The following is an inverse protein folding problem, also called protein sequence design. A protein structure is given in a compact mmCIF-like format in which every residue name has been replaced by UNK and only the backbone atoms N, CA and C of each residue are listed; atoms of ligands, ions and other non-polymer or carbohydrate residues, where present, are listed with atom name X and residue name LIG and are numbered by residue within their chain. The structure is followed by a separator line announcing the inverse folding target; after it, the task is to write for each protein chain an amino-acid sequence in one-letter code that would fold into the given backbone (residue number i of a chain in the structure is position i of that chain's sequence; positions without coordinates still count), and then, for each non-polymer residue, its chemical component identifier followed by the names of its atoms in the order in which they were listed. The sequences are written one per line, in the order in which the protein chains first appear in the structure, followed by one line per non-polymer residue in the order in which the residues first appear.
data_IF_493122865211
#
_entry.id   IF_493122865211
#
_cell.length_a   1.000
_cell.length_b   1.000
_cell.length_c   1.000
_cell.angle_alpha   90.00
_cell.angle_beta   90.00
_cell.angle_gamma   90.00
#
_symmetry.space_group_name_H-M   'P 1'
#
loop_
_entity.id
_entity.type
_entity.pdbx_description
1 polymer ?
#
# COMPACT_ATOMS: atom_id res chain seq x y z
N UNK A 1 -37.71 4.35 -8.41
CA UNK A 1 -37.37 2.88 -8.32
C UNK A 1 -35.48 3.04 -8.25
N UNK A 2 -35.65 2.69 -7.05
CA UNK A 2 -33.76 2.72 -7.13
C UNK A 2 -33.69 0.68 -7.10
N UNK A 3 -32.47 0.36 -8.29
CA UNK A 3 -32.12 -0.58 -8.26
C UNK A 3 -30.68 -1.20 -7.45
N UNK A 4 -30.54 -1.84 -6.38
CA UNK A 4 -29.65 -2.24 -5.69
C UNK A 4 -28.19 -2.69 -6.54
N UNK A 5 -27.35 -2.22 -7.04
CA UNK A 5 -26.04 -3.20 -7.31
C UNK A 5 -25.29 -3.21 -6.43
N UNK A 6 -25.23 -4.66 -5.98
CA UNK A 6 -24.38 -5.43 -5.19
C UNK A 6 -22.78 -5.03 -5.59
N UNK A 7 -21.60 -4.82 -4.52
CA UNK A 7 -20.58 -4.92 -4.75
C UNK A 7 -19.98 -6.19 -5.14
N UNK A 8 -20.07 -7.07 -5.59
CA UNK A 8 -19.24 -8.15 -5.66
C UNK A 8 -18.66 -8.55 -7.00
N UNK A 9 -19.29 -7.82 -8.29
CA UNK A 9 -18.91 -8.65 -9.37
C UNK A 9 -17.91 -7.85 -9.83
N UNK A 10 -16.96 -7.05 -9.72
CA UNK A 10 -15.81 -6.69 -10.24
C UNK A 10 -14.40 -7.69 -10.09
N UNK A 11 -14.46 -8.23 -9.21
CA UNK A 11 -13.16 -9.53 -8.94
C UNK A 11 -13.48 -10.63 -8.83
N UNK A 12 -13.56 -10.89 -10.24
CA UNK A 12 -13.10 -12.47 -11.17
C UNK A 12 -12.38 -12.16 -12.44
N UNK A 13 -11.30 -11.75 -12.34
CA UNK A 13 -9.84 -12.09 -12.69
C UNK A 13 -8.06 -12.97 -12.18
N UNK A 14 -8.30 -14.17 -12.44
CA UNK A 14 -7.43 -14.79 -11.71
C UNK A 14 -6.76 -14.93 -10.70
N UNK A 15 -7.80 -15.67 -9.50
CA UNK A 15 -7.04 -15.88 -8.00
C UNK A 15 -6.29 -17.28 -8.33
N UNK A 16 -4.94 -16.77 -8.47
CA UNK A 16 -3.75 -17.44 -8.62
C UNK A 16 -3.50 -18.48 -6.86
N UNK A 17 -3.93 -19.26 -7.04
CA UNK A 17 -3.41 -20.38 -5.58
C UNK A 17 -2.19 -19.82 -4.24
N UNK A 18 -1.14 -19.17 -4.88
CA UNK A 18 -0.63 -19.01 -4.25
C UNK A 18 -0.97 -17.66 -3.17
N UNK A 19 -2.03 -16.88 -3.99
CA UNK A 19 -2.66 -15.67 -3.07
C UNK A 19 -4.09 -16.45 -2.20
N UNK A 20 -4.66 -17.31 -2.46
CA UNK A 20 -5.34 -17.75 -1.48
C UNK A 20 -4.52 -18.89 -0.54
N UNK A 21 -3.43 -19.31 -0.78
CA UNK A 21 -2.87 -19.64 0.25
C UNK A 21 -2.17 -18.71 1.37
N UNK A 22 -1.56 -17.27 0.66
CA UNK A 22 -1.64 -16.20 1.52
C UNK A 22 -2.56 -15.39 2.17
N UNK A 23 -3.80 -15.14 1.63
CA UNK A 23 -4.69 -14.87 2.39
C UNK A 23 -4.97 -15.80 3.54
N UNK A 24 -4.65 -17.33 3.74
CA UNK A 24 -5.27 -17.61 5.08
C UNK A 24 -3.56 -18.22 5.75
N UNK A 25 -2.66 -17.73 5.34
CA UNK A 25 -2.01 -17.66 6.31
C UNK A 25 -1.68 -16.22 6.92
N UNK A 26 -1.89 -14.95 6.10
CA UNK A 26 -1.95 -13.56 6.42
C UNK A 26 -3.63 -13.27 7.50
N UNK A 27 -2.98 -14.14 8.65
CA UNK A 27 -4.71 -14.03 9.59
C UNK A 27 -4.11 -14.63 10.89
N UNK A 28 -3.42 -15.09 11.80
CA UNK A 28 -3.32 -15.81 12.77
C UNK A 28 -3.36 -14.69 13.99
N UNK A 29 -2.80 -13.66 13.62
CA UNK A 29 -2.78 -12.79 14.86
C UNK A 29 -3.76 -10.96 14.08
N UNK A 30 -4.21 -11.08 12.76
CA UNK A 30 -4.82 -10.36 12.14
C UNK A 30 -5.96 -10.03 11.72
N UNK A 31 -7.31 -10.41 13.04
CA UNK A 31 -8.83 -10.06 12.95
C UNK A 31 -9.26 -9.19 12.43
N UNK A 32 -8.59 -8.00 12.55
CA UNK A 32 -9.45 -6.94 11.84
C UNK A 32 -8.45 -6.11 10.88
N UNK A 33 -8.97 -5.97 9.49
CA UNK A 33 -8.33 -4.67 8.62
C UNK A 33 -8.94 -3.58 8.34
N UNK A 34 -8.70 -2.31 8.83
CA UNK A 34 -9.01 -1.19 8.53
C UNK A 34 -8.32 -0.35 6.98
N UNK A 35 -9.24 -0.10 6.29
CA UNK A 35 -8.96 0.77 5.35
C UNK A 35 -8.92 2.81 5.33
N UNK A 36 -7.69 3.36 5.94
CA UNK A 36 -7.60 4.57 6.03
C UNK A 36 -7.02 5.80 4.66
N UNK A 37 -8.53 6.50 4.40
CA UNK A 37 -7.83 7.30 3.06
C UNK A 37 -7.11 8.30 3.82
N UNK A 38 -5.52 8.23 4.31
CA UNK A 38 -4.49 9.28 4.55
C UNK A 38 -4.31 10.26 3.35
N UNK A 39 -4.63 10.17 2.41
CA UNK A 39 -4.27 10.94 1.35
C UNK A 39 -2.74 11.69 1.22
N UNK A 40 -2.54 12.22 2.00
CA UNK A 40 -1.09 13.58 2.13
C UNK A 40 -1.06 13.79 3.64
N UNK A 41 0.63 13.72 3.99
CA UNK A 41 0.90 14.53 5.20
C UNK A 41 0.87 15.85 4.60
N UNK A 42 0.71 16.44 3.10
CA UNK A 42 0.63 17.85 3.12
C UNK A 42 -0.26 18.50 3.73
N UNK A 43 -0.72 19.87 4.62
CA UNK A 43 -2.16 20.04 5.20
C UNK A 43 -2.45 21.13 4.32
N UNK A 44 -1.48 21.49 3.07
CA UNK A 44 -2.01 22.63 1.98
C UNK A 44 -2.83 21.80 1.04
N UNK A 45 -2.09 20.11 0.45
CA UNK A 45 -2.71 19.25 -0.11
C UNK A 45 -4.30 18.46 0.56
N UNK A 46 -4.11 18.57 1.65
CA UNK A 46 -5.55 17.94 2.68
C UNK A 46 -6.33 19.20 2.10
N UNK A 47 -6.42 20.34 2.62
CA UNK A 47 -7.39 21.15 2.45
C UNK A 47 -7.27 21.22 1.07
N UNK A 48 -6.90 21.47 0.14
CA UNK A 48 -7.27 21.27 -1.27
C UNK A 48 -7.98 20.27 -1.88
N UNK A 49 -8.51 18.78 -1.39
CA UNK A 49 -9.05 18.07 -1.53
C UNK A 49 -9.83 17.98 -0.11
N UNK A 50 -10.38 18.79 0.44
CA UNK A 50 -11.60 19.02 1.29
C UNK A 50 -11.23 17.83 2.67
N UNK A 51 -9.81 17.39 2.68
CA UNK A 51 -9.91 16.38 3.88
C UNK A 51 -10.20 17.23 5.21
N UNK A 52 -10.35 17.60 6.27
CA UNK A 52 -10.67 18.71 6.99
C UNK A 52 -10.63 17.68 8.22
N UNK A 53 -10.68 16.52 8.29
CA UNK A 53 -10.17 15.22 9.26
C UNK A 53 -8.80 15.04 8.45
N UNK A 54 -7.80 14.57 9.33
CA UNK A 54 -6.39 14.36 8.72
C UNK A 54 -5.87 15.90 9.17
N UNK A 55 -6.16 17.03 9.08
CA UNK A 55 -5.39 18.35 9.36
C UNK A 55 -5.46 18.24 10.57
N UNK A 56 -4.07 19.60 11.48
CA UNK A 56 -4.02 20.03 12.37
C UNK A 56 -3.85 18.55 13.52
N UNK A 57 -3.37 17.36 13.20
CA UNK A 57 -3.21 16.24 13.97
C UNK A 57 -2.15 15.41 13.55
N UNK A 58 -2.04 14.48 14.23
CA UNK A 58 -0.72 13.53 14.26
C UNK A 58 -1.05 12.83 13.90
N UNK A 59 -1.32 12.39 12.43
CA UNK A 59 -1.59 10.83 12.19
C UNK A 59 -0.70 10.05 11.84
N UNK A 60 0.58 9.91 12.14
CA UNK A 60 1.44 8.57 12.64
C UNK A 60 0.83 8.45 13.93
N UNK A 61 0.27 8.96 14.95
CA UNK A 61 -0.07 8.77 16.03
C UNK A 61 -1.53 8.27 15.65
N UNK A 62 -2.51 8.35 14.58
CA UNK A 62 -3.60 8.35 14.85
C UNK A 62 -3.65 6.73 14.01
N UNK A 63 -2.61 6.43 13.35
CA UNK A 63 -2.47 5.03 12.74
C UNK A 63 -1.93 4.53 13.94
N UNK A 64 -0.40 4.55 14.33
CA UNK A 64 -0.56 4.10 15.66
C UNK A 64 -1.69 3.64 16.90
N UNK A 65 -2.08 4.58 16.74
CA UNK A 65 -3.54 3.97 17.81
C UNK A 65 -4.76 2.93 17.63
N UNK A 66 -5.00 3.03 16.21
CA UNK A 66 -5.42 1.72 15.58
C UNK A 66 -4.78 0.23 15.75
N UNK A 67 -3.48 0.80 15.07
CA UNK A 67 -2.39 -0.77 15.31
C UNK A 67 -2.50 -1.03 16.90
N UNK A 68 -2.14 -0.16 17.77
CA UNK A 68 -2.30 -0.60 19.60
C UNK A 68 -3.69 -1.30 19.75
N UNK A 69 -4.51 -0.66 18.98
CA UNK A 69 -5.92 -1.37 19.43
C UNK A 69 -6.20 -2.54 18.55
N UNK A 70 -4.95 -3.08 17.98
CA UNK A 70 -5.16 -4.63 16.97
C UNK A 70 -5.74 -4.71 16.11
N UNK A 71 -5.90 -3.59 14.99
CA UNK A 71 -6.14 -3.34 13.95
C UNK A 71 -4.92 -3.15 12.80
N UNK A 72 -5.08 -3.64 11.88
CA UNK A 72 -3.95 -3.77 10.82
C UNK A 72 -4.50 -2.31 10.08
N UNK A 73 -3.99 -1.30 9.89
CA UNK A 73 -3.83 -0.36 8.64
C UNK A 73 -3.75 -0.59 7.31
N UNK A 74 -4.72 -0.62 6.59
CA UNK A 74 -3.84 -0.33 5.39
C UNK A 74 -4.86 1.30 5.00
N UNK A 75 -3.67 1.93 3.63
CA UNK A 75 -4.06 3.71 3.34
C UNK A 75 -3.78 3.76 2.31
N UNK A 76 -4.64 4.57 1.86
CA UNK A 76 -4.75 5.24 0.62
C UNK A 76 -3.74 6.21 0.84
N UNK A 77 -2.75 6.90 -0.76
CA UNK A 77 -2.02 7.52 -0.33
C UNK A 77 -2.30 7.96 -1.48
N UNK A 78 -2.22 9.95 -1.91
CA UNK A 78 -2.39 10.62 -3.81
C UNK A 78 -1.23 11.84 -3.55
N UNK A 79 -0.23 12.08 -4.53
CA UNK A 79 0.58 12.41 -5.03
C UNK A 79 0.11 12.93 -6.57
N UNK A 80 0.00 14.43 -6.82
CA UNK A 80 -0.26 15.31 -7.46
C UNK A 80 -1.07 16.64 -7.97
N UNK A 81 -1.41 17.20 -6.29
CA UNK A 81 -2.23 17.76 -5.60
C UNK A 81 -1.98 18.98 -6.37
N UNK A 82 -2.20 20.37 -6.64
CA UNK A 82 -1.74 21.49 -7.24
C UNK A 82 -1.10 22.13 -5.85
N UNK A 83 -1.50 21.88 -4.74
CA UNK A 83 -0.54 22.21 -3.64
C UNK A 83 0.94 21.44 -3.48
N UNK A 84 0.74 20.02 -4.20
CA UNK A 84 2.38 19.67 -3.92
C UNK A 84 3.91 20.00 -4.09
N UNK A 85 4.44 20.18 -3.39
CA UNK A 85 5.80 20.63 -3.37
C UNK A 85 6.68 19.33 -3.61
N UNK A 86 7.74 19.13 -4.54
CA UNK A 86 8.68 18.47 -4.52
C UNK A 86 8.97 17.58 -3.42
N UNK A 87 9.07 18.05 -2.25
CA UNK A 87 9.56 17.65 -1.11
C UNK A 87 8.39 16.68 -0.88
N UNK A 88 7.44 16.18 -1.58
CA UNK A 88 6.14 15.51 -0.76
C UNK A 88 6.42 13.92 -1.41
N UNK A 89 7.30 14.00 -2.26
CA UNK A 89 8.27 12.37 -2.25
C UNK A 89 8.46 11.85 -1.41
N UNK A 90 9.60 12.76 -0.60
CA UNK A 90 10.28 11.91 0.96
C UNK A 90 9.33 12.22 1.67
N UNK A 91 8.27 13.00 2.19
CA UNK A 91 7.16 13.53 3.29
C UNK A 91 6.41 11.88 2.93
N UNK A 92 5.87 11.70 1.67
CA UNK A 92 5.39 10.16 1.75
C UNK A 92 6.15 9.07 1.84
N UNK A 93 7.18 8.47 1.54
CA UNK A 93 8.24 7.79 1.81
C UNK A 93 8.56 7.78 3.45
N UNK A 94 8.66 8.84 4.22
CA UNK A 94 9.39 9.07 5.49
C UNK A 94 7.78 8.60 6.05
N UNK A 95 6.79 8.95 5.70
CA UNK A 95 5.31 8.58 6.61
C UNK A 95 4.91 7.53 6.88
N UNK A 96 5.18 6.65 5.60
CA UNK A 96 4.87 5.49 5.00
C UNK A 96 5.82 4.72 6.12
N UNK A 97 6.76 4.63 6.02
CA UNK A 97 8.29 4.22 6.70
C UNK A 97 8.12 4.58 8.16
N UNK A 98 7.57 5.58 8.49
CA UNK A 98 7.08 5.80 10.28
C UNK A 98 6.33 5.35 11.04
N UNK A 99 4.91 5.26 10.27
CA UNK A 99 3.49 4.70 10.68
C UNK A 99 3.27 3.35 10.81
N UNK A 100 4.42 2.60 9.67
CA UNK A 100 4.73 1.01 10.07
C UNK A 100 3.42 0.55 9.15
N UNK A 101 2.70 1.39 8.33
CA UNK A 101 1.12 0.45 7.22
C UNK A 101 1.80 -0.75 6.37
N UNK A 102 1.51 -1.71 6.15
CA UNK A 102 2.07 -2.75 5.23
C UNK A 102 2.06 -2.37 3.82
N UNK A 103 0.39 -1.83 4.10
CA UNK A 103 -0.37 -2.44 2.27
C UNK A 103 -0.43 -0.57 2.22
N UNK A 104 0.62 0.00 1.54
CA UNK A 104 0.23 1.74 1.26
C UNK A 104 -0.30 1.53 0.00
N UNK A 105 -1.39 1.46 -0.48
CA UNK A 105 -1.96 2.54 -1.43
C UNK A 105 -1.51 3.80 -1.95
N UNK A 106 -0.45 3.57 -2.94
CA UNK A 106 -0.03 5.61 -3.38
C UNK A 106 -0.32 5.28 -5.11
N UNK A 107 -1.15 6.35 -5.22
CA UNK A 107 -1.55 6.69 -6.47
C UNK A 107 -1.24 8.18 -7.07
N UNK A 108 -1.28 7.99 -8.40
CA UNK A 108 -1.19 9.52 -8.61
C UNK A 108 -3.07 10.08 -8.52
N UNK A 109 -2.71 11.38 -8.58
CA UNK A 109 -4.17 12.28 -8.56
C UNK A 109 -4.90 12.17 -10.21
N UNK A 110 -6.22 11.44 -10.04
CA UNK A 110 -7.11 11.98 -10.87
C UNK A 110 -7.97 12.75 -10.42
N UNK A 111 -8.74 13.18 -11.85
CA UNK A 111 -10.06 13.79 -11.62
C UNK A 111 -11.11 13.46 -12.61
N UNK A 112 -11.89 11.95 -11.96
CA UNK A 112 -13.03 11.49 -12.29
C UNK A 112 -13.55 12.01 -13.15
N UNK A 113 -14.87 11.99 -14.02
CA UNK A 113 -15.83 12.71 -14.89
C UNK A 113 -16.67 13.49 -13.90
N UNK A 114 -17.49 14.41 -13.61
CA UNK A 114 -18.80 14.84 -12.48
C UNK A 114 -17.91 15.13 -11.14
N UNK A 115 -16.78 15.06 -10.80
CA UNK A 115 -15.83 15.62 -9.58
C UNK A 115 -15.98 16.76 -9.18
N UNK A 116 -15.85 17.09 -8.37
CA UNK A 116 -15.68 18.90 -8.13
C UNK A 116 -13.95 19.30 -8.70
N UNK A 117 -13.11 18.20 -8.42
CA UNK A 117 -11.81 18.75 -8.87
C UNK A 117 -12.07 18.87 -10.90
N UNK A 118 -12.82 17.92 -11.52
CA UNK A 118 -12.70 17.70 -13.20
C UNK A 118 -13.29 18.81 -13.34
N UNK A 119 -14.53 19.26 -12.66
CA UNK A 119 -15.47 20.59 -13.30
C UNK A 119 -14.45 21.74 -12.80
N UNK A 120 -13.85 22.00 -11.91
CA UNK A 120 -12.32 22.93 -11.55
C UNK A 120 -11.06 22.76 -12.73
N UNK A 121 -11.01 21.59 -13.19
CA UNK A 121 -9.81 21.34 -14.18
C UNK A 121 -10.21 21.92 -15.52
N UNK A 122 -11.75 21.72 -15.76
CA UNK A 122 -12.32 21.66 -16.99
C UNK A 122 -12.43 23.44 -16.86
N UNK A 123 -12.81 24.05 -16.05
CA UNK A 123 -12.90 25.15 -16.31
C UNK A 123 -11.51 26.30 -16.43
N UNK A 124 -10.48 25.55 -15.71
CA UNK A 124 -8.59 26.04 -15.90
C UNK A 124 -8.64 25.39 -17.16
N UNK A 125 -9.36 25.17 -18.11
CA UNK A 125 -8.58 24.36 -19.16
C UNK A 125 -7.67 23.07 -19.28
N UNK A 126 -7.21 22.52 -18.14
CA UNK A 126 -6.30 22.11 -17.59
C UNK A 126 -6.57 20.09 -18.01
N UNK A 127 -7.62 19.73 -18.19
CA UNK A 127 -8.18 18.59 -18.34
C UNK A 127 -7.43 17.65 -19.78
N UNK A 128 -7.25 16.64 -19.59
CA UNK A 128 -6.52 16.03 -20.88
C UNK A 128 -7.63 14.97 -21.53
N UNK A 129 -7.64 15.23 -23.12
CA UNK A 129 -8.83 14.27 -23.77
C UNK A 129 -8.35 12.87 -23.97
N UNK A 130 -8.83 11.87 -23.23
CA UNK A 130 -8.50 10.29 -23.12
C UNK A 130 -8.81 9.54 -21.98
N UNK A 131 -9.14 10.24 -20.82
CA UNK A 131 -9.48 9.50 -19.39
C UNK A 131 -10.21 8.44 -19.74
N UNK A 132 -9.68 6.85 -19.43
CA UNK A 132 -10.50 5.79 -19.53
C UNK A 132 -11.07 5.33 -18.08
N UNK A 133 -11.18 5.80 -17.16
CA UNK A 133 -11.68 5.39 -16.04
C UNK A 133 -11.32 4.50 -15.05
N UNK A 134 -10.23 3.84 -15.44
CA UNK A 134 -9.62 2.96 -14.93
C UNK A 134 -8.51 3.26 -13.78
N UNK A 135 -8.66 3.41 -12.62
CA UNK A 135 -8.12 3.83 -11.12
C UNK A 135 -6.68 2.23 -10.91
N UNK A 136 -6.52 1.34 -11.86
CA UNK A 136 -5.43 0.68 -12.24
C UNK A 136 -4.45 1.60 -13.24
N UNK A 137 -5.04 2.16 -14.18
CA UNK A 137 -4.44 2.71 -15.61
C UNK A 137 -3.13 4.05 -14.54
N UNK A 138 -2.02 3.71 -14.16
CA UNK A 138 -1.03 4.56 -13.77
C UNK A 138 -0.63 5.01 -14.56
N UNK A 139 -0.33 5.04 -15.60
CA UNK A 139 0.06 5.41 -17.03
C UNK A 139 -0.26 6.74 -17.70
N UNK A 140 -1.41 7.58 -17.57
CA UNK A 140 -1.57 8.37 -18.06
C UNK A 140 -2.35 9.64 -16.57
N UNK A 141 -1.95 10.47 -16.72
CA UNK A 141 -2.20 11.73 -15.97
C UNK A 141 -3.60 12.08 -16.86
N UNK A 142 -4.90 12.30 -16.33
CA UNK A 142 -5.62 12.80 -17.22
C UNK A 142 -5.80 14.17 -16.94
N UNK A 143 -5.19 15.22 -16.70
CA UNK A 143 -5.17 16.71 -16.59
C UNK A 143 -3.45 17.14 -16.72
N UNK A 144 -3.31 18.21 -16.43
CA UNK A 144 -2.23 19.22 -16.68
C UNK A 144 -1.78 19.42 -15.19
N UNK A 145 -0.78 18.58 -14.51
CA UNK A 145 -0.60 19.24 -13.38
C UNK A 145 0.20 20.47 -12.81
N UNK A 146 0.12 21.29 -11.92
CA UNK A 146 1.39 22.19 -11.62
C UNK A 146 2.58 22.16 -11.52
N UNK A 147 2.54 21.08 -10.65
CA UNK A 147 4.00 20.30 -10.82
C UNK A 147 4.76 19.77 -12.21
N UNK A 148 5.78 19.93 -12.80
CA UNK A 148 6.10 19.42 -14.14
C UNK A 148 5.98 17.90 -14.14
N UNK A 149 4.87 17.52 -15.03
CA UNK A 149 4.09 16.01 -15.03
C UNK A 149 5.82 14.67 -15.39
N UNK A 150 6.69 14.96 -15.91
CA UNK A 150 7.48 14.21 -15.80
C UNK A 150 8.54 13.72 -14.21
N UNK A 151 8.58 15.54 -13.85
CA UNK A 151 9.36 15.16 -12.19
C UNK A 151 8.10 14.60 -11.40
N UNK A 152 6.79 14.64 -11.77
CA UNK A 152 5.30 14.34 -10.86
C UNK A 152 5.54 12.27 -10.95
N UNK A 153 6.00 11.70 -11.93
CA UNK A 153 5.70 10.79 -12.57
C UNK A 153 7.44 9.94 -12.14
N UNK A 154 8.28 10.82 -12.18
CA UNK A 154 9.61 10.20 -11.51
C UNK A 154 9.35 10.34 -9.96
N UNK A 155 8.90 11.45 -9.11
CA UNK A 155 8.66 11.34 -7.55
C UNK A 155 7.74 10.39 -7.45
N UNK A 156 6.50 9.53 -7.96
CA UNK A 156 5.78 8.86 -7.80
C UNK A 156 6.33 7.50 -8.23
N UNK A 157 7.38 6.91 -8.80
CA UNK A 157 8.08 6.12 -9.26
C UNK A 157 9.37 5.98 -8.08
N UNK A 158 9.73 6.98 -7.07
CA UNK A 158 10.86 7.48 -6.16
C UNK A 158 9.88 6.68 -5.29
N UNK A 159 8.73 6.85 -4.52
CA UNK A 159 8.03 6.43 -3.80
C UNK A 159 7.83 5.29 -3.73
N UNK A 160 7.16 4.55 -4.71
CA UNK A 160 6.84 3.49 -4.92
C UNK A 160 7.89 2.31 -4.83
N UNK A 161 9.37 2.35 -5.31
CA UNK A 161 10.67 1.95 -5.60
C UNK A 161 11.03 1.94 -4.08
N UNK A 162 11.07 3.11 -3.25
CA UNK A 162 11.56 3.21 -1.89
C UNK A 162 11.17 2.53 -0.50
N UNK A 163 9.60 2.31 -0.88
CA UNK A 163 8.61 1.71 -0.03
C UNK A 163 8.43 0.44 0.00
N UNK A 164 8.47 -0.32 -1.37
CA UNK A 164 8.98 -1.58 -1.59
C UNK A 164 10.14 -2.65 -2.01
N UNK A 165 11.17 -1.45 -1.53
CA UNK A 165 12.85 -1.84 -1.33
C UNK A 165 12.49 -3.21 -0.65
N UNK A 166 13.15 -3.71 -0.59
CA UNK A 166 13.24 -5.26 0.33
C UNK A 166 13.50 -5.19 2.12
N UNK A 167 14.76 -3.61 2.02
CA UNK A 167 15.26 -3.25 3.03
C UNK A 167 14.37 -2.41 3.71
N UNK A 168 13.86 -1.64 3.53
CA UNK A 168 12.65 -0.48 3.44
C UNK A 168 11.48 -1.05 3.76
N UNK A 169 10.58 -2.04 3.53
CA UNK A 169 9.80 -2.82 3.78
C UNK A 169 9.95 -3.72 4.75
N UNK A 170 11.27 -4.40 5.13
CA UNK A 170 10.88 -5.31 6.44
C UNK A 170 11.81 -4.64 7.62
N UNK A 171 12.55 -3.27 7.59
CA UNK A 171 12.33 -2.27 8.74
C UNK A 171 10.84 -2.00 9.02
N UNK A 172 10.24 -1.53 8.02
CA UNK A 172 9.06 -1.17 8.29
C UNK A 172 7.83 -2.13 8.60
N UNK A 173 8.14 -4.07 8.90
CA UNK A 173 7.20 -4.89 8.99
C UNK A 173 7.96 -4.95 10.85
N UNK A 174 9.29 -4.27 11.21
CA UNK A 174 9.69 -4.72 12.54
C UNK A 174 9.23 -3.37 13.22
N UNK A 175 8.38 -2.22 12.37
CA UNK A 175 7.98 -0.95 13.23
C UNK A 175 6.39 -1.50 13.14
N UNK A 176 5.57 -2.28 12.40
CA UNK A 176 4.06 -3.11 12.53
C UNK A 176 4.18 -3.68 13.88
N UNK A 177 5.43 -5.07 14.15
CA UNK A 177 5.35 -5.74 15.10
C UNK A 177 5.81 -4.93 16.61
N UNK A 178 6.09 -3.70 16.57
CA UNK A 178 6.64 -3.16 17.83
C UNK A 178 4.94 -2.29 17.97
N UNK A 179 4.03 -1.54 17.33
CA UNK A 179 2.74 -0.98 17.72
C UNK A 179 1.89 -2.00 17.39
N UNK A 180 1.71 -3.21 17.22
CA UNK A 180 0.45 -4.03 16.49
C UNK A 180 0.59 -5.03 18.16
N UNK A 181 -0.83 -4.53 18.65
CA UNK A 181 -0.98 -5.16 20.22
C UNK A 181 -2.37 -6.04 19.63
N UNK A 182 -2.38 -7.35 19.63
CA UNK A 182 -3.22 -8.40 19.13
C UNK A 182 -4.32 -8.20 20.35
N UNK A 183 -5.78 -7.54 20.06
CA UNK A 183 -7.12 -7.98 21.13
C UNK A 183 -7.21 -9.13 21.80
N UNK A 184 -6.80 -10.52 20.42
CA UNK A 184 -7.57 -11.75 21.22
C UNK A 184 -6.12 -12.38 21.16
N UNK A 185 -6.23 -13.87 21.82
CA UNK A 185 -5.13 -15.22 21.11
C UNK A 185 -6.48 -15.80 20.67
N UNK A 186 -6.47 -15.96 19.24
CA UNK A 186 -6.93 -17.00 19.05
C UNK A 186 -6.42 -18.59 19.27
N UNK A 187 -7.32 -19.98 19.97
CA UNK A 187 -6.89 -20.73 20.01
C UNK A 187 -6.10 -21.27 18.76
N UNK A 188 -4.86 -21.16 18.61
CA UNK A 188 -4.21 -21.84 17.36
C UNK A 188 -4.97 -23.03 16.45
N UNK A 189 -5.60 -22.21 15.12
CA UNK A 189 -6.18 -22.75 14.06
C UNK A 189 -5.39 -24.08 13.70
N UNK A 190 -5.83 -25.43 14.30
CA UNK A 190 -5.33 -27.00 13.90
C UNK A 190 -4.24 -26.58 13.24
N UNK A 191 -3.35 -27.04 12.96
CA UNK A 191 -2.08 -27.19 11.96
C UNK A 191 -2.37 -27.34 10.77
N UNK A 192 -2.80 -26.85 9.46
CA UNK A 192 -2.98 -26.84 8.43
C UNK A 192 -2.00 -27.11 7.51
N UNK A 193 -2.20 -28.46 6.62
CA UNK A 193 -0.39 -28.51 6.02
C UNK A 193 -0.08 -27.48 4.70
N UNK A 194 -1.52 -26.39 4.31
CA UNK A 194 -1.16 -25.04 3.41
C UNK A 194 -0.16 -24.26 4.61
N UNK A 195 0.30 -24.27 5.85
CA UNK A 195 0.75 -23.25 6.14
C UNK A 195 2.06 -23.87 5.88
N UNK A 196 2.78 -25.12 5.98
CA UNK A 196 3.94 -25.45 5.98
C UNK A 196 4.42 -25.51 4.46
N UNK A 197 3.39 -25.64 3.42
CA UNK A 197 3.37 -25.39 2.17
C UNK A 197 3.99 -24.08 1.55
N UNK A 198 3.08 -23.40 2.28
CA UNK A 198 3.33 -21.71 1.90
C UNK A 198 4.53 -21.57 2.48
N UNK A 199 5.02 -21.64 3.63
CA UNK A 199 6.30 -21.90 4.30
C UNK A 199 7.71 -21.93 3.26
N UNK A 200 7.48 -23.04 3.29
CA UNK A 200 7.95 -24.18 1.86
C UNK A 200 8.78 -23.18 0.72
N UNK A 201 7.36 -22.64 0.23
CA UNK A 201 7.48 -21.90 -0.87
C UNK A 201 8.00 -20.72 -0.69
N UNK A 202 7.83 -19.87 0.25
CA UNK A 202 8.34 -18.63 0.55
C UNK A 202 9.98 -18.77 1.08
N UNK A 203 10.37 -19.99 1.81
CA UNK A 203 11.97 -20.34 1.94
C UNK A 203 12.58 -20.43 0.43
N UNK A 204 12.01 -21.35 -0.09
CA UNK A 204 12.76 -21.35 -1.82
C UNK A 204 12.94 -19.75 -2.50
N UNK A 205 11.48 -19.75 -2.61
CA UNK A 205 11.05 -18.19 -3.86
C UNK A 205 12.07 -16.63 -3.09
N UNK A 206 11.26 -16.60 -1.61
CA UNK A 206 12.45 -15.52 -1.02
C UNK A 206 13.56 -15.40 -0.62
N UNK A 207 14.17 -16.94 -0.05
CA UNK A 207 15.35 -17.16 0.64
C UNK A 207 16.17 -17.36 -0.15
N UNK A 208 15.93 -17.93 -1.76
CA UNK A 208 17.12 -18.70 -2.29
C UNK A 208 17.14 -17.49 -3.65
N UNK A 209 15.56 -18.11 -4.67
CA UNK A 209 15.75 -17.01 -5.81
C UNK A 209 15.95 -15.10 -5.63
N UNK A 210 14.94 -14.77 -4.84
CA UNK A 210 15.18 -13.41 -4.86
C UNK A 210 16.57 -12.49 -4.62
N UNK A 211 16.95 -11.20 -5.16
CA UNK A 211 17.38 -10.33 -5.03
C UNK A 211 17.44 -9.92 -3.71
N UNK A 212 16.25 -9.90 -3.15
CA UNK A 212 15.90 -9.27 -1.34
C UNK A 212 16.31 -10.70 -0.44
N UNK A 213 16.86 -11.87 -0.49
CA UNK A 213 17.06 -13.00 0.29
C UNK A 213 17.80 -12.60 1.63
N UNK A 214 18.68 -11.88 1.40
CA UNK A 214 19.64 -11.61 2.63
C UNK A 214 19.05 -10.59 3.86
N UNK A 215 17.59 -9.98 3.15
CA UNK A 215 16.77 -9.22 4.31
C UNK A 215 15.76 -10.10 4.20
N UNK A 216 15.35 -10.88 3.70
CA UNK A 216 14.16 -12.14 4.18
C UNK A 216 14.80 -13.18 5.06
N UNK A 217 15.90 -14.00 5.24
CA UNK A 217 16.50 -13.95 6.12
C UNK A 217 16.80 -13.77 7.72
N UNK A 218 17.15 -12.32 7.49
CA UNK A 218 17.36 -11.31 8.85
C UNK A 218 15.60 -11.44 9.16
N UNK A 219 14.90 -10.82 8.44
CA UNK A 219 13.44 -10.98 8.77
C UNK A 219 12.80 -11.96 9.83
N UNK A 220 13.19 -13.57 9.32
CA UNK A 220 12.78 -14.68 9.45
C UNK A 220 13.32 -14.92 10.92
N UNK A 221 14.90 -14.75 11.26
CA UNK A 221 15.84 -15.20 11.98
C UNK A 221 15.46 -13.91 13.09
N UNK A 222 15.65 -12.40 12.79
CA UNK A 222 15.32 -11.93 14.14
C UNK A 222 13.67 -12.14 14.46
N UNK A 223 12.80 -12.10 13.74
CA UNK A 223 11.45 -12.64 14.00
C UNK A 223 10.86 -13.43 14.85
N UNK A 224 11.92 -14.74 14.63
CA UNK A 224 12.02 -15.85 15.16
C UNK A 224 12.19 -15.69 16.96
N UNK A 225 13.38 -14.97 17.29
CA UNK A 225 14.12 -14.62 18.11
C UNK A 225 13.90 -13.41 18.77
N UNK A 226 13.11 -12.90 18.43
CA UNK A 226 12.12 -11.19 19.72
C UNK A 226 10.84 -11.32 19.39
N UNK A 227 10.32 -11.85 18.39
CA UNK A 227 8.88 -11.82 17.73
C UNK A 227 8.43 -12.85 17.31
N UNK A 228 8.03 -14.11 18.39
CA UNK A 228 7.89 -15.61 17.54
C UNK A 228 6.47 -15.49 17.21
N UNK A 229 5.81 -15.18 17.86
CA UNK A 229 4.19 -14.95 17.52
C UNK A 229 4.15 -14.25 16.04
N UNK A 230 4.51 -13.35 16.01
CA UNK A 230 4.72 -13.01 14.49
C UNK A 230 5.39 -13.50 13.39
N UNK A 231 5.84 -14.43 13.48
CA UNK A 231 5.90 -15.69 12.47
C UNK A 231 5.62 -15.42 11.24
N UNK A 232 4.18 -16.46 11.89
CA UNK A 232 3.09 -16.28 10.03
C UNK A 232 2.81 -15.15 9.79
N UNK A 233 2.93 -13.63 10.19
CA UNK A 233 3.03 -12.49 9.49
C UNK A 233 3.83 -11.89 8.92
N UNK A 234 5.22 -12.44 9.58
CA UNK A 234 6.30 -12.25 8.77
C UNK A 234 6.90 -12.41 7.37
N UNK A 235 6.00 -13.90 7.34
CA UNK A 235 6.40 -14.72 6.22
C UNK A 235 5.00 -13.93 4.62
N UNK A 236 3.91 -13.66 5.62
CA UNK A 236 2.81 -13.48 4.53
C UNK A 236 3.29 -11.84 4.29
N UNK A 237 3.52 -10.84 5.36
CA UNK A 237 3.76 -9.96 4.67
C UNK A 237 5.16 -9.84 3.87
N UNK A 238 6.13 -10.74 3.71
CA UNK A 238 6.80 -10.86 3.12
C UNK A 238 6.81 -11.06 1.34
N UNK A 239 5.43 -12.37 1.63
CA UNK A 239 5.20 -12.42 -0.03
C UNK A 239 4.59 -11.47 -0.40
N UNK A 240 3.46 -10.74 -0.09
CA UNK A 240 2.62 -9.85 -0.03
C UNK A 240 3.83 -8.50 -0.77
N UNK A 241 4.64 -7.98 0.06
CA UNK A 241 6.05 -7.06 -0.54
C UNK A 241 6.59 -7.75 -1.32
N UNK A 242 6.91 -8.93 -1.77
CA UNK A 242 7.18 -9.60 -3.17
C UNK A 242 6.24 -8.99 -3.98
N UNK A 243 5.17 -9.30 -4.35
CA UNK A 243 3.60 -9.03 -5.16
C UNK A 243 3.77 -7.86 -5.56
N UNK A 244 4.09 -7.07 -4.74
CA UNK A 244 4.50 -5.24 -4.76
C UNK A 244 5.20 -5.11 -5.24
N UNK A 245 6.37 -5.48 -5.25
CA UNK A 245 7.47 -5.58 -5.83
C UNK A 245 7.57 -6.18 -7.31
N UNK A 246 6.72 -6.92 -7.32
CA UNK A 246 6.67 -7.29 -8.89
C UNK A 246 5.29 -6.60 -10.11
N UNK A 247 3.95 -6.51 -9.59
CA UNK A 247 3.48 -5.44 -9.85
C UNK A 247 4.32 -4.23 -10.26
N UNK A 248 4.88 -3.91 -9.20
CA UNK A 248 5.40 -2.11 -9.67
C UNK A 248 6.80 -2.31 -10.87
N UNK A 249 7.23 -3.39 -11.03
CA UNK A 249 8.53 -3.68 -11.59
C UNK A 249 7.11 -4.10 -13.39
N UNK A 250 6.17 -4.68 -13.44
CA UNK A 250 5.87 -4.87 -14.45
C UNK A 250 5.36 -3.48 -15.24
N UNK A 251 5.00 -2.65 -14.41
CA UNK A 251 4.12 -1.54 -14.57
C UNK A 251 5.42 -0.62 -15.25
N UNK A 252 6.37 -0.59 -14.81
CA UNK A 252 7.49 0.23 -15.02
C UNK A 252 8.37 -0.60 -15.94
N UNK A 253 7.93 -1.37 -16.77
CA UNK A 253 8.40 -2.13 -17.89
C UNK A 253 7.21 -1.88 -19.31
N UNK A 254 5.85 -1.90 -18.75
CA UNK A 254 5.23 -1.30 -19.94
C UNK A 254 5.04 0.40 -19.95
N UNK A 255 5.38 1.59 -19.47
CA UNK A 255 5.61 2.85 -19.36
C UNK A 255 7.23 2.63 -20.11
N UNK A 256 7.95 1.68 -20.49
CA UNK A 256 8.86 1.77 -21.29
C UNK A 256 8.66 1.15 -22.93
N UNK A 257 7.39 0.98 -23.09
CA UNK A 257 7.56 0.28 -24.53
C UNK A 257 6.57 1.13 -25.02
N UNK A 258 6.25 2.22 -24.68
CA UNK A 258 5.34 3.23 -25.36
C UNK A 258 6.24 4.60 -26.18
#
# INVERSE_FOLDING_TARGET
MLSTGSPEESQRSGTDESITGVSKVSGQLLELQIFVGIETPSEESLKECNKFNNINRNLIASVKTIQNNGMEVSAGFIVGFDSDTPSIFERQINFIKQSGIINAMVGLLSAPSGTRLFERLKQENRLLSGFTGNNTDFSSLNFIPKMNPQKLLEGYKSIITSIYDPAAFYERIYKFFREFKPIKRKRAERFQLIYIKALLQAMFYLGILEKGRRHYWKLLIKTTFRYPRFLPEAVSFSIKGFHYRKMFRQMARLEGEV
#
